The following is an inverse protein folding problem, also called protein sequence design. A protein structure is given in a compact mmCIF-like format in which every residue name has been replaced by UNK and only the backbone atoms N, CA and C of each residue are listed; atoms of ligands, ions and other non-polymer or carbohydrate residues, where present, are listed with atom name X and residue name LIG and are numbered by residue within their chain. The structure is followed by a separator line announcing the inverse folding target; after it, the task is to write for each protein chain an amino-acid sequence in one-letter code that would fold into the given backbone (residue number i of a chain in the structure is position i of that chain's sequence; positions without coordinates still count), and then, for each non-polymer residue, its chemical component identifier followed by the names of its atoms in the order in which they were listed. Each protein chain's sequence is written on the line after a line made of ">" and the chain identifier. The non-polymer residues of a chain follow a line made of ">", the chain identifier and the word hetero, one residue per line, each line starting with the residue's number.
data_IF_795190635979
#
_entry.id   IF_795190635979
#
_cell.length_a   1.000
_cell.length_b   1.000
_cell.length_c   1.000
_cell.angle_alpha   90.00
_cell.angle_beta   90.00
_cell.angle_gamma   90.00
#
_symmetry.space_group_name_H-M   'P 1'
#
loop_
_entity.id
_entity.type
_entity.pdbx_description
1 polymer ?
#
# COMPACT_ATOMS: atom_id res chain seq x y z
N UNK A 1 6.94 -34.21 -22.40
CA UNK A 1 7.16 -33.19 -21.17
C UNK A 1 5.48 -32.92 -21.82
N UNK A 2 4.34 -33.24 -20.17
CA UNK A 2 2.96 -32.86 -20.53
C UNK A 2 2.43 -31.42 -20.19
N UNK A 3 2.22 -30.76 -20.82
CA UNK A 3 2.21 -29.00 -21.19
C UNK A 3 0.65 -29.72 -20.43
N UNK A 4 0.44 -28.98 -19.05
CA UNK A 4 -1.02 -28.81 -18.32
C UNK A 4 -1.03 -27.56 -18.82
N UNK A 5 -2.07 -27.25 -19.66
CA UNK A 5 -3.06 -26.10 -19.34
C UNK A 5 -3.95 -25.73 -18.70
N UNK A 6 -3.55 -24.40 -17.90
CA UNK A 6 -4.04 -24.13 -16.71
C UNK A 6 -5.58 -23.43 -17.46
N UNK A 7 -6.61 -24.11 -17.08
CA UNK A 7 -7.87 -23.95 -17.14
C UNK A 7 -8.05 -22.63 -16.87
N UNK A 8 -8.50 -21.48 -16.91
CA UNK A 8 -9.11 -20.56 -16.44
C UNK A 8 -10.40 -21.10 -16.35
N UNK A 9 -10.26 -21.41 -15.12
CA UNK A 9 -12.17 -21.64 -14.53
C UNK A 9 -12.63 -20.51 -14.49
N UNK A 10 -13.39 -19.98 -14.65
CA UNK A 10 -14.56 -18.81 -14.19
C UNK A 10 -15.39 -19.34 -13.33
N UNK A 11 -14.96 -19.33 -11.89
CA UNK A 11 -15.75 -19.38 -10.68
C UNK A 11 -16.63 -18.38 -10.66
N UNK A 12 -17.70 -18.74 -10.99
CA UNK A 12 -19.13 -17.58 -11.14
C UNK A 12 -19.43 -18.32 -9.41
N UNK A 13 -19.78 -17.57 -9.03
CA UNK A 13 -20.21 -17.15 -7.10
C UNK A 13 -21.23 -18.19 -6.65
N UNK A 14 -21.00 -19.49 -6.24
CA UNK A 14 -21.49 -20.11 -5.58
C UNK A 14 -22.19 -20.05 -4.25
N UNK A 15 -23.48 -19.34 -4.15
CA UNK A 15 -24.40 -19.09 -2.90
C UNK A 15 -24.48 -20.48 -2.00
N UNK A 16 -24.60 -20.37 -0.70
CA UNK A 16 -25.49 -20.72 0.16
C UNK A 16 -24.86 -21.99 0.76
N UNK A 17 -25.15 -22.37 1.71
CA UNK A 17 -25.53 -23.04 2.97
C UNK A 17 -24.30 -24.30 4.11
N UNK A 18 -24.99 -24.31 4.76
CA UNK A 18 -23.88 -25.10 5.93
C UNK A 18 -24.10 -26.73 5.71
N UNK A 19 -23.45 -27.64 5.52
CA UNK A 19 -23.55 -29.25 5.58
C UNK A 19 -22.06 -30.53 5.39
N UNK A 20 -21.96 -30.67 6.25
CA UNK A 20 -20.49 -31.59 6.58
C UNK A 20 -20.50 -32.62 5.51
N UNK A 21 -19.88 -33.04 4.62
CA UNK A 21 -19.61 -34.07 4.76
C UNK A 21 -18.50 -34.24 3.07
N UNK A 22 -17.38 -35.20 3.72
CA UNK A 22 -16.65 -35.35 2.23
C UNK A 22 -15.96 -35.26 1.08
N UNK A 23 -14.86 -36.04 0.94
CA UNK A 23 -13.48 -36.03 -0.07
C UNK A 23 -12.90 -34.42 -0.02
N UNK A 24 -11.16 -34.44 0.17
CA UNK A 24 -10.29 -33.62 -0.14
C UNK A 24 -10.58 -33.25 -1.12
N UNK A 25 -11.13 -32.32 -2.28
CA UNK A 25 -11.22 -31.80 -3.87
C UNK A 25 -10.14 -30.37 -3.26
N UNK A 26 -8.62 -30.98 -3.11
CA UNK A 26 -7.80 -29.98 -3.38
C UNK A 26 -8.42 -28.40 -3.88
N UNK A 27 -8.85 -27.69 -3.24
CA UNK A 27 -9.17 -26.29 -4.26
C UNK A 27 -8.04 -25.77 -4.19
N UNK A 28 -7.33 -24.73 -5.59
CA UNK A 28 -6.79 -23.86 -5.60
C UNK A 28 -7.22 -22.94 -4.80
N UNK A 29 -6.26 -22.31 -4.17
CA UNK A 29 -6.29 -21.47 -3.12
C UNK A 29 -6.50 -19.65 -4.72
N UNK A 30 -7.51 -18.81 -4.22
CA UNK A 30 -8.02 -17.76 -5.22
C UNK A 30 -8.99 -16.98 -4.95
N UNK A 31 -9.18 -15.85 -5.56
CA UNK A 31 -10.05 -14.65 -5.19
C UNK A 31 -11.58 -15.33 -5.63
N UNK A 32 -12.86 -15.20 -4.91
CA UNK A 32 -13.67 -15.66 -5.46
C UNK A 32 -14.44 -13.89 -4.77
N UNK A 33 -15.57 -13.65 -5.82
CA UNK A 33 -16.60 -12.64 -5.51
C UNK A 33 -17.80 -12.88 -5.19
N UNK A 34 -18.18 -12.22 -3.78
CA UNK A 34 -19.71 -12.75 -3.89
C UNK A 34 -20.58 -11.05 -3.67
N UNK A 35 -21.63 -11.00 -4.50
CA UNK A 35 -22.43 -9.60 -4.33
C UNK A 35 -21.11 -8.95 -5.14
N UNK A 36 -20.97 -7.35 -4.41
CA UNK A 36 -19.85 -6.53 -4.53
C UNK A 36 -18.73 -6.85 -3.56
N UNK A 37 -18.45 -7.65 -3.11
CA UNK A 37 -17.28 -8.21 -1.91
C UNK A 37 -16.37 -9.31 -2.86
N UNK A 38 -14.84 -8.72 -2.36
CA UNK A 38 -14.15 -9.77 -2.67
C UNK A 38 -13.87 -10.57 -1.69
N UNK A 39 -13.39 -11.68 -1.83
CA UNK A 39 -13.04 -12.63 -0.46
C UNK A 39 -11.43 -13.26 -1.43
N UNK A 40 -10.83 -13.67 -0.30
CA UNK A 40 -9.41 -14.70 -0.45
C UNK A 40 -10.08 -16.05 0.00
N UNK A 41 -10.20 -17.34 -1.06
CA UNK A 41 -10.21 -18.27 -0.24
C UNK A 41 -9.01 -19.24 -0.14
N UNK A 42 -8.30 -19.77 0.96
CA UNK A 42 -7.32 -21.03 1.06
C UNK A 42 -7.16 -22.35 0.40
N UNK A 43 -6.13 -22.75 0.29
CA UNK A 43 -6.13 -24.33 -0.23
C UNK A 43 -7.10 -24.96 0.52
N UNK A 44 -7.21 -24.94 1.95
CA UNK A 44 -8.17 -25.47 2.39
C UNK A 44 -9.75 -25.11 3.02
N UNK A 45 -9.60 -24.35 1.64
CA UNK A 45 -11.20 -23.69 1.57
C UNK A 45 -11.68 -22.34 2.71
N UNK A 46 -10.88 -22.14 3.98
CA UNK A 46 -10.65 -20.98 4.51
C UNK A 46 -11.02 -19.91 3.87
N UNK A 47 -11.63 -18.59 4.13
CA UNK A 47 -11.34 -17.17 4.05
C UNK A 47 -10.19 -16.75 4.93
N UNK A 48 -9.34 -16.38 4.34
CA UNK A 48 -8.16 -15.43 5.14
C UNK A 48 -8.55 -14.32 5.19
N UNK A 49 -8.09 -13.55 6.26
CA UNK A 49 -8.63 -12.47 7.15
C UNK A 49 -6.89 -11.74 7.84
N UNK A 50 -7.55 -10.57 7.75
CA UNK A 50 -6.28 -9.43 8.52
C UNK A 50 -4.69 -9.85 7.93
N UNK A 51 -4.51 -9.85 6.87
CA UNK A 51 -3.20 -10.49 5.84
C UNK A 51 -3.48 -9.91 4.48
N UNK A 52 -2.17 -9.93 3.96
CA UNK A 52 -2.12 -9.36 2.55
C UNK A 52 -1.66 -10.61 1.92
N UNK A 53 -2.70 -10.43 0.83
CA UNK A 53 -2.86 -11.54 -0.49
C UNK A 53 -1.68 -10.84 -1.70
N UNK A 54 -0.73 -11.68 -2.15
CA UNK A 54 0.17 -11.07 -2.80
C UNK A 54 -0.05 -11.50 -4.44
N UNK A 55 0.01 -11.12 -5.36
CA UNK A 55 0.16 -11.75 -6.67
C UNK A 55 1.00 -11.64 -7.63
N UNK A 56 2.16 -12.23 -7.74
CA UNK A 56 3.28 -12.51 -8.69
C UNK A 56 2.47 -12.03 -10.13
N UNK A 57 3.66 -11.51 -11.24
CA UNK A 57 3.74 -11.80 -12.61
C UNK A 57 4.67 -12.36 -12.72
N UNK A 58 4.84 -13.38 -13.86
CA UNK A 58 5.58 -13.63 -14.67
C UNK A 58 5.87 -12.81 -15.93
N UNK A 59 6.82 -11.85 -16.29
CA UNK A 59 7.25 -11.67 -17.57
C UNK A 59 8.05 -12.88 -18.41
N UNK A 60 7.00 -13.66 -19.16
CA UNK A 60 7.12 -14.29 -20.01
C UNK A 60 7.88 -14.11 -21.38
N UNK A 61 8.70 -14.10 -22.24
CA UNK A 61 9.64 -13.68 -23.45
C UNK A 61 8.19 -13.82 -23.96
N UNK A 62 6.78 -14.31 -24.05
CA UNK A 62 5.52 -13.95 -24.89
C UNK A 62 4.76 -13.04 -24.51
N UNK A 63 5.22 -12.37 -23.24
CA UNK A 63 4.46 -11.36 -22.61
C UNK A 63 3.11 -11.21 -21.97
N UNK A 64 3.00 -13.27 -22.13
CA UNK A 64 1.59 -13.77 -21.17
C UNK A 64 1.57 -13.46 -19.32
N UNK A 65 0.50 -12.63 -19.08
CA UNK A 65 0.57 -12.42 -17.62
C UNK A 65 0.09 -13.48 -16.87
N UNK A 66 1.25 -14.45 -16.23
CA UNK A 66 0.89 -15.75 -15.60
C UNK A 66 0.53 -14.73 -13.83
N UNK A 67 -0.71 -15.05 -13.14
CA UNK A 67 -0.73 -14.69 -11.90
C UNK A 67 -0.26 -15.76 -10.92
N UNK A 68 0.11 -15.55 -9.95
CA UNK A 68 0.84 -16.39 -8.74
C UNK A 68 0.51 -15.59 -7.43
N UNK A 69 -0.63 -16.51 -6.11
CA UNK A 69 -0.75 -15.75 -5.05
C UNK A 69 -0.19 -16.22 -4.30
N UNK A 70 0.84 -15.46 -3.23
CA UNK A 70 0.99 -15.61 -2.12
C UNK A 70 0.89 -15.27 -0.67
N UNK A 71 1.05 -16.22 0.08
CA UNK A 71 0.83 -15.07 1.67
C UNK A 71 2.44 -15.10 2.28
N UNK A 72 2.36 -13.96 2.82
CA UNK A 72 3.87 -13.05 4.01
C UNK A 72 5.08 -13.41 3.84
N UNK A 73 5.28 -14.99 3.21
CA UNK A 73 6.84 -15.33 2.92
C UNK A 73 7.49 -14.91 1.33
N UNK A 74 8.41 -14.28 1.50
CA UNK A 74 9.02 -13.77 -0.25
C UNK A 74 9.89 -14.89 -0.27
N UNK A 75 9.62 -15.71 -1.21
CA UNK A 75 10.76 -16.05 -1.89
C UNK A 75 10.53 -15.96 -3.29
N UNK A 76 11.44 -14.99 -4.45
CA UNK A 76 11.62 -14.77 -5.83
C UNK A 76 11.99 -15.92 -6.35
N UNK A 77 11.34 -16.76 -7.19
CA UNK A 77 12.33 -17.55 -7.87
C UNK A 77 12.44 -16.38 -9.04
N UNK A 78 13.52 -16.94 -9.92
CA UNK A 78 14.50 -16.44 -10.67
C UNK A 78 13.38 -15.63 -11.58
N UNK A 79 12.81 -14.56 -11.96
CA UNK A 79 12.21 -13.74 -13.22
C UNK A 79 10.91 -13.67 -12.69
N UNK A 80 9.76 -13.77 -11.51
CA UNK A 80 8.81 -13.30 -10.98
C UNK A 80 9.47 -12.57 -10.14
N UNK A 81 8.02 -11.47 -10.66
CA UNK A 81 7.74 -10.04 -9.80
C UNK A 81 6.74 -9.79 -8.62
N UNK A 82 6.27 -9.06 -8.17
CA UNK A 82 5.04 -9.13 -7.05
C UNK A 82 4.50 -7.59 -7.76
N UNK A 83 3.43 -7.58 -8.65
CA UNK A 83 2.87 -7.36 -9.39
C UNK A 83 1.66 -6.15 -8.23
N UNK A 84 1.32 -7.12 -7.67
CA UNK A 84 -0.08 -6.69 -6.56
C UNK A 84 0.20 -6.91 -5.37
N UNK A 85 -0.35 -6.16 -4.37
CA UNK A 85 -0.93 -6.34 -2.97
C UNK A 85 -1.95 -6.02 -2.85
N UNK A 86 -3.37 -6.75 -1.91
CA UNK A 86 -4.56 -6.73 -1.58
C UNK A 86 -4.21 -7.16 -0.39
N UNK A 87 -5.45 -5.80 0.63
CA UNK A 87 -5.53 -6.58 1.80
C UNK A 87 -6.82 -6.96 2.12
N UNK A 88 -6.89 -8.42 2.79
CA UNK A 88 -8.08 -9.13 3.05
C UNK A 88 -8.63 -8.45 4.39
N UNK A 89 -9.82 -8.16 5.06
CA UNK A 89 -9.97 -7.55 6.34
C UNK A 89 -10.58 -8.76 7.16
N UNK A 90 -10.54 -8.37 8.32
CA UNK A 90 -11.04 -9.36 9.21
C UNK A 90 -12.55 -9.73 9.57
N UNK A 91 -13.18 -9.23 8.50
CA UNK A 91 -14.52 -9.70 8.04
C UNK A 91 -14.35 -10.56 6.99
N UNK A 92 -13.00 -10.52 6.13
CA UNK A 92 -12.98 -11.38 4.79
C UNK A 92 -13.06 -10.81 3.70
N UNK A 93 -13.76 -9.60 3.80
CA UNK A 93 -13.84 -8.86 2.77
C UNK A 93 -12.58 -7.79 2.06
N UNK A 94 -12.24 -7.64 0.85
CA UNK A 94 -10.85 -7.23 0.94
C UNK A 94 -11.45 -5.48 0.70
N UNK A 95 -10.13 -5.02 1.19
CA UNK A 95 -10.17 -3.23 1.10
C UNK A 95 -9.87 -2.59 -0.09
N UNK A 96 -11.16 -1.59 -0.32
CA UNK A 96 -10.85 -0.80 -1.53
C UNK A 96 -10.79 0.62 -1.11
N UNK A 97 -10.33 1.63 -1.66
CA UNK A 97 -10.38 2.92 -1.07
C UNK A 97 -10.50 3.42 0.05
N UNK A 98 -9.65 2.54 1.32
CA UNK A 98 -9.13 2.85 2.56
C UNK A 98 -7.97 2.80 2.66
N UNK A 99 -7.88 3.34 4.20
CA UNK A 99 -6.71 3.27 5.15
C UNK A 99 -6.63 1.53 5.56
N UNK A 100 -5.61 1.25 5.19
CA UNK A 100 -5.40 -0.19 5.94
C UNK A 100 -4.66 -0.06 7.22
N UNK A 101 -4.33 -0.53 8.29
CA UNK A 101 -3.40 -1.14 9.18
C UNK A 101 -3.35 -2.19 9.55
N UNK A 102 -1.95 -2.52 9.47
CA UNK A 102 -1.75 -3.75 9.92
C UNK A 102 0.17 -3.57 10.52
N UNK A 103 -0.37 -4.22 11.52
CA UNK A 103 0.38 -4.29 12.85
C UNK A 103 0.81 -2.43 13.15
N UNK A 104 2.00 -1.86 13.61
CA UNK A 104 2.22 -0.39 13.67
C UNK A 104 2.25 0.41 12.67
N UNK A 105 2.07 -0.16 11.46
CA UNK A 105 2.30 0.79 10.09
C UNK A 105 0.17 0.55 9.63
N UNK A 106 0.54 2.05 8.83
CA UNK A 106 -0.54 2.42 7.58
C UNK A 106 -0.66 2.21 6.46
N UNK A 107 -1.08 1.48 5.65
CA UNK A 107 -1.46 1.62 4.14
C UNK A 107 -2.64 2.52 3.18
N UNK A 108 -2.28 3.05 2.30
CA UNK A 108 -3.51 3.21 1.56
C UNK A 108 -3.76 2.38 0.63
N UNK A 109 -4.91 1.48 0.17
CA UNK A 109 -4.87 0.73 -1.22
C UNK A 109 -6.45 1.95 -1.71
N UNK A 110 -6.02 1.63 -3.31
CA UNK A 110 -7.33 2.24 -4.18
C UNK A 110 -8.44 1.75 -4.46
N UNK A 111 -8.81 2.13 -5.28
CA UNK A 111 -10.52 1.96 -5.82
C UNK A 111 -10.27 0.59 -6.25
N UNK A 112 -9.34 -0.08 -5.94
CA UNK A 112 -9.25 -1.24 -7.21
C UNK A 112 -8.60 -2.38 -6.18
N UNK A 113 -8.55 -1.85 -4.58
CA UNK A 113 -8.04 -2.86 -3.47
C UNK A 113 -5.99 -2.24 -3.56
N UNK A 114 -5.48 -2.02 -4.84
CA UNK A 114 -4.07 -1.91 -4.53
C UNK A 114 -3.07 -1.20 -3.74
N UNK A 115 -2.19 -1.95 -2.90
CA UNK A 115 -1.43 -1.13 -2.23
C UNK A 115 -1.10 0.32 -3.12
N UNK A 116 -0.52 1.13 -2.48
CA UNK A 116 0.02 2.80 -3.05
C UNK A 116 1.29 2.53 -2.27
N UNK A 117 2.33 2.65 -3.76
CA UNK A 117 3.75 2.55 -2.77
C UNK A 117 4.42 4.14 -4.05
N UNK A 118 5.24 4.68 -3.16
CA UNK A 118 6.07 5.51 -3.55
C UNK A 118 5.49 6.67 -4.41
N UNK A 119 4.70 7.12 -3.39
CA UNK A 119 3.49 8.10 -4.09
C UNK A 119 3.23 8.75 -3.20
N UNK A 120 2.66 10.26 -3.27
CA UNK A 120 1.86 11.66 -2.34
C UNK A 120 0.29 10.62 -2.59
N UNK A 121 -0.38 10.63 -1.48
CA UNK A 121 -1.68 10.50 -1.37
C UNK A 121 -2.24 11.82 -0.54
N UNK A 122 -3.35 12.23 -1.61
CA UNK A 122 -3.95 13.71 -0.73
C UNK A 122 -5.14 13.36 -0.03
N UNK A 123 -5.76 13.79 1.17
CA UNK A 123 -7.17 13.57 1.28
C UNK A 123 -7.53 14.67 2.40
N UNK A 124 -8.65 14.94 2.41
CA UNK A 124 -9.58 16.18 3.16
C UNK A 124 -8.61 17.17 3.08
N UNK A 125 -7.50 17.65 1.98
CA UNK A 125 -6.87 18.82 2.27
C UNK A 125 -5.42 18.34 2.57
N UNK A 126 -5.78 17.38 3.40
CA UNK A 126 -4.16 16.14 4.26
C UNK A 126 -3.29 16.02 3.02
N UNK A 127 -2.06 15.50 3.33
CA UNK A 127 -1.17 14.65 2.16
C UNK A 127 -0.15 14.42 3.29
N UNK A 128 -0.45 13.17 2.62
CA UNK A 128 0.50 11.67 3.22
C UNK A 128 1.69 11.54 1.92
N UNK A 129 2.61 10.45 2.95
CA UNK A 129 3.57 9.36 1.45
C UNK A 129 3.66 8.44 1.95
N UNK A 130 3.37 7.79 0.49
CA UNK A 130 3.39 6.07 1.16
C UNK A 130 5.16 5.56 0.53
N UNK A 131 5.47 5.22 1.15
CA UNK A 131 7.16 4.40 0.69
C UNK A 131 6.95 3.46 -0.39
N UNK A 132 8.41 3.06 -0.53
CA UNK A 132 8.56 2.10 -1.68
C UNK A 132 7.92 0.85 -0.86
N UNK A 133 8.11 0.42 0.33
CA UNK A 133 7.32 -1.03 0.90
C UNK A 133 5.59 -0.52 0.90
N UNK A 134 5.45 0.79 0.46
CA UNK A 134 3.76 1.22 0.94
C UNK A 134 3.40 1.35 2.04
N UNK A 135 4.45 1.75 3.05
CA UNK A 135 3.96 2.21 4.92
C UNK A 135 3.95 3.45 4.12
N UNK A 136 2.93 4.15 5.02
CA UNK A 136 2.95 5.94 5.73
C UNK A 136 4.10 5.94 6.39
N UNK A 137 4.04 7.03 5.63
CA UNK A 137 5.69 7.83 6.34
C UNK A 137 5.57 8.65 7.69
N UNK A 138 6.10 8.49 8.59
CA UNK A 138 5.60 9.16 9.98
C UNK A 138 7.12 9.48 10.44
N UNK A 139 6.87 10.78 11.42
CA UNK A 139 7.88 11.35 11.54
C UNK A 139 9.55 11.28 11.06
N UNK A 140 9.11 11.71 9.43
CA UNK A 140 9.97 11.52 8.84
C UNK A 140 10.17 12.62 7.64
N UNK A 141 11.44 13.13 7.28
CA UNK A 141 11.68 13.86 6.23
C UNK A 141 11.59 12.96 4.87
N UNK A 142 10.56 13.48 3.44
CA UNK A 142 11.17 13.59 2.43
C UNK A 142 11.35 14.20 1.22
N UNK A 143 12.05 14.15 0.55
CA UNK A 143 12.40 14.49 -0.22
C UNK A 143 11.98 14.07 -1.84
N UNK A 144 11.07 14.75 -2.69
CA UNK A 144 10.80 14.19 -4.49
C UNK A 144 11.73 14.61 -5.08
N UNK A 145 11.16 14.25 -6.64
CA UNK A 145 12.47 14.41 -7.56
C UNK A 145 12.94 15.89 -7.82
N UNK A 146 12.24 16.48 -7.64
CA UNK A 146 12.46 18.34 -7.86
C UNK A 146 13.45 18.63 -7.04
N UNK A 147 13.84 17.34 -5.69
CA UNK A 147 14.98 18.24 -4.93
C UNK A 147 13.76 18.99 -3.69
N UNK A 148 12.53 19.34 -3.55
CA UNK A 148 12.05 19.46 -2.30
C UNK A 148 11.69 18.90 -1.21
N UNK A 149 11.56 19.38 -0.20
CA UNK A 149 12.02 18.76 1.19
C UNK A 149 10.39 19.07 1.99
N UNK A 150 9.89 17.81 2.68
CA UNK A 150 8.80 17.57 3.18
C UNK A 150 8.56 17.15 4.12
N UNK A 151 8.39 17.27 5.52
CA UNK A 151 8.15 16.62 6.85
C UNK A 151 6.56 16.33 7.10
N UNK A 152 7.00 14.61 7.09
CA UNK A 152 5.56 13.70 7.71
C UNK A 152 5.69 13.93 9.40
N UNK A 153 4.65 14.16 9.60
CA UNK A 153 4.32 14.17 11.56
C UNK A 153 3.93 13.02 11.95
N UNK A 154 3.92 12.99 13.44
CA UNK A 154 3.44 11.57 13.97
C UNK A 154 2.05 10.57 13.40
N UNK A 155 1.44 11.56 12.81
CA UNK A 155 -0.47 11.36 12.11
C UNK A 155 -0.07 10.86 10.70
N UNK A 156 1.49 11.28 10.17
CA UNK A 156 1.79 10.38 8.71
C UNK A 156 1.27 11.69 7.90
N UNK A 157 0.67 12.83 8.40
CA UNK A 157 0.05 14.49 7.83
C UNK A 157 1.17 14.89 7.04
N UNK A 158 1.43 15.81 6.37
CA UNK A 158 2.85 16.80 6.11
C UNK A 158 2.49 17.81 6.63
N UNK A 159 3.32 18.46 7.50
CA UNK A 159 3.42 19.54 7.80
C UNK A 159 3.73 20.82 7.30
N UNK A 160 2.73 21.84 7.17
CA UNK A 160 2.39 22.77 6.67
C UNK A 160 2.09 24.51 7.21
N UNK A 161 2.05 25.49 6.48
CA UNK A 161 1.55 26.54 6.56
C UNK A 161 2.21 26.98 8.23
N UNK A 162 3.66 26.98 8.77
CA UNK A 162 4.22 27.02 9.95
C UNK A 162 5.49 26.79 10.03
N UNK A 163 6.50 27.21 11.25
CA UNK A 163 7.66 26.64 11.98
C UNK A 163 6.82 25.40 12.51
N UNK A 164 7.98 24.42 12.57
CA UNK A 164 8.20 23.03 13.59
C UNK A 164 9.46 22.73 14.04
N UNK A 165 9.49 22.45 14.96
CA UNK A 165 10.89 22.06 15.30
C UNK A 165 11.33 21.26 14.79
N UNK A 166 12.04 20.36 15.08
CA UNK A 166 12.32 18.79 14.22
C UNK A 166 14.20 18.88 14.52
N UNK A 167 14.38 17.63 15.16
CA UNK A 167 15.99 17.75 16.06
C UNK A 167 16.60 19.00 16.51
N UNK A 168 15.86 19.64 17.44
CA UNK A 168 16.01 20.93 18.11
C UNK A 168 17.05 22.25 17.08
N UNK A 169 16.03 22.18 15.61
CA UNK A 169 16.27 23.16 14.64
C UNK A 169 14.76 23.32 14.19
N UNK A 170 14.87 24.40 13.74
CA UNK A 170 13.04 24.70 13.37
C UNK A 170 12.95 25.19 12.03
N UNK A 171 12.04 24.59 11.11
CA UNK A 171 12.03 24.64 9.63
C UNK A 171 10.30 25.41 9.44
N UNK A 172 10.55 25.98 8.67
CA UNK A 172 9.10 26.78 7.98
C UNK A 172 8.23 25.98 6.67
N UNK A 173 7.40 25.56 6.88
CA UNK A 173 6.58 24.81 5.78
C UNK A 173 5.80 25.86 5.55
N UNK A 174 5.80 26.10 3.81
CA UNK A 174 4.81 26.78 3.10
C UNK A 174 3.54 25.95 3.06
N UNK A 175 2.66 26.33 2.47
CA UNK A 175 1.16 26.18 2.31
C UNK A 175 1.48 24.71 1.03
N UNK A 176 2.08 24.58 0.27
CA UNK A 176 2.04 23.64 -0.28
C UNK A 176 2.94 22.54 0.63
N UNK A 177 3.26 22.18 1.84
CA UNK A 177 3.73 21.18 2.75
C UNK A 177 5.60 21.23 2.12
N UNK A 178 6.26 21.94 1.35
CA UNK A 178 7.69 22.32 0.73
C UNK A 178 7.98 22.57 1.99
N UNK A 179 9.44 22.71 2.70
CA UNK A 179 10.24 23.41 3.30
C UNK A 179 10.37 24.53 2.58
N UNK A 180 10.95 25.78 3.31
CA UNK A 180 11.44 27.03 3.04
C UNK A 180 12.88 26.65 3.01
N UNK A 181 13.72 27.42 1.73
CA UNK A 181 14.94 27.84 1.98
C UNK A 181 15.31 28.41 1.23
N UNK A 182 16.59 29.28 2.56
CA UNK A 182 17.02 30.51 1.90
C UNK A 182 16.41 31.56 1.51
N UNK A 183 15.50 32.16 2.38
CA UNK A 183 14.51 32.79 2.26
C UNK A 183 13.94 33.84 3.74
N UNK A 184 13.75 34.71 3.66
CA UNK A 184 12.87 35.65 4.74
C UNK A 184 11.47 34.84 4.77
N UNK A 185 11.03 34.77 6.17
CA UNK A 185 9.66 34.28 6.61
C UNK A 185 9.21 35.38 7.03
N UNK A 186 7.83 36.04 6.68
CA UNK A 186 7.80 37.67 7.22
C UNK A 186 6.82 37.39 8.64
N UNK A 187 7.45 38.07 9.62
CA UNK A 187 7.32 38.02 10.76
C UNK A 187 8.18 37.02 11.90
N UNK A 188 8.67 36.14 11.05
CA UNK A 188 9.42 34.64 11.71
C UNK A 188 11.38 34.76 11.38
N UNK A 189 11.52 35.69 10.46
CA UNK A 189 12.95 35.66 10.97
C UNK A 189 13.90 34.68 9.20
N UNK A 190 14.73 34.99 9.17
CA UNK A 190 15.36 34.00 7.40
C UNK A 190 15.47 32.62 8.19
N UNK A 191 15.14 32.12 6.96
CA UNK A 191 16.14 29.90 7.09
C UNK A 191 16.94 29.95 5.84
N UNK A 192 18.31 29.52 6.62
CA UNK A 192 19.41 29.41 5.81
C UNK A 192 19.13 28.35 4.61
N UNK A 193 19.82 27.70 3.36
CA UNK A 193 20.05 26.85 2.73
C UNK A 193 19.88 25.61 2.63
N UNK A 194 20.06 25.19 3.71
CA UNK A 194 19.73 24.17 4.56
C UNK A 194 18.27 24.30 5.32
N UNK A 195 17.30 24.86 5.27
CA UNK A 195 16.14 24.84 5.68
C UNK A 195 15.74 25.49 7.10
N UNK A 196 16.99 25.49 8.01
CA UNK A 196 17.34 25.79 9.48
C UNK A 196 16.65 27.56 9.88
N UNK A 197 15.97 27.30 10.45
CA UNK A 197 15.97 28.91 11.08
C UNK A 197 17.68 29.47 11.57
N UNK A 198 17.54 30.40 10.48
CA UNK A 198 18.84 31.38 11.26
C UNK A 198 18.72 31.85 12.95
N UNK A 199 19.94 31.83 13.41
CA UNK A 199 19.81 32.67 15.13
C UNK A 199 20.55 33.66 14.98
#
# INVERSE_FOLDING_TARGET
>A
MIVMKKNMFKIMALSLAMATLSTTAAFAAGWGKVGSEWYYYQEDGTVARNTWINTLVSNDESGELTYQVGNKDFATEEGKTIAASYWVQGNGTMAASCWVADGDAWYRVDAKGLILKDQVYNENKDMYYLGKDGRMVTNSWYQNEEGKWYYFGENGKAVKNGWKTIDDAEYYFLKSGTMATDVNIPGGGHVGADGKRDR
#
